data_IF_958940659387
#
_entry.id   IF_958940659387
#
_cell.length_a   1.000
_cell.length_b   1.000
_cell.length_c   1.000
_cell.angle_alpha   90.00
_cell.angle_beta   90.00
_cell.angle_gamma   90.00
#
_symmetry.space_group_name_H-M   'P 1'
#
loop_
_entity.id
_entity.type
_entity.pdbx_description
1 polymer ?
#
# COMPACT_ATOMS: atom_id res chain seq x y z
N UNK A 1 11.56 3.85 10.92
CA UNK A 1 11.23 3.58 9.39
C UNK A 1 10.89 2.36 9.54
N UNK A 2 10.04 1.24 8.63
CA UNK A 2 9.44 0.16 8.60
C UNK A 2 10.31 -0.68 7.86
N UNK A 3 10.71 -2.09 8.03
CA UNK A 3 11.32 -2.55 7.00
C UNK A 3 10.79 -3.27 5.88
N UNK A 4 10.78 -3.00 4.38
CA UNK A 4 10.47 -3.50 3.32
C UNK A 4 10.91 -5.36 3.55
N UNK A 5 10.13 -6.18 2.35
CA UNK A 5 10.60 -7.03 1.95
C UNK A 5 12.03 -7.08 1.36
N UNK A 6 12.86 -8.26 1.12
CA UNK A 6 14.08 -8.04 0.77
C UNK A 6 14.66 -7.20 -0.86
N UNK A 7 13.42 -7.61 -1.83
CA UNK A 7 13.44 -6.88 -2.92
C UNK A 7 12.48 -5.79 -3.48
N UNK A 8 12.92 -4.99 -4.28
CA UNK A 8 12.09 -3.68 -4.48
C UNK A 8 10.93 -4.22 -5.68
N UNK A 9 9.70 -4.10 -5.29
CA UNK A 9 8.39 -4.89 -6.07
C UNK A 9 8.46 -3.89 -7.53
N UNK A 10 8.79 -3.14 -7.82
CA UNK A 10 8.40 -1.93 -8.74
C UNK A 10 9.70 -1.79 -9.65
N UNK A 11 9.56 -1.61 -11.22
CA UNK A 11 9.90 -1.48 -12.27
C UNK A 11 9.27 -0.63 -13.18
N UNK A 12 10.11 0.09 -14.07
CA UNK A 12 9.97 1.17 -14.69
C UNK A 12 9.08 0.54 -16.05
N UNK A 13 8.15 0.94 -15.84
CA UNK A 13 7.09 0.86 -17.40
C UNK A 13 6.07 -0.41 -17.39
N UNK A 14 6.82 -1.02 -15.47
CA UNK A 14 5.59 -2.42 -15.36
C UNK A 14 4.22 -2.09 -14.86
N UNK A 15 3.44 -2.79 -15.46
CA UNK A 15 1.94 -3.13 -14.48
C UNK A 15 2.49 -3.26 -13.21
N UNK A 16 1.74 -3.20 -12.13
CA UNK A 16 1.76 -3.74 -11.32
C UNK A 16 0.26 -3.89 -10.14
N UNK A 17 -0.21 -4.77 -9.28
CA UNK A 17 -1.51 -4.62 -8.52
C UNK A 17 -1.06 -4.22 -7.49
N UNK A 18 -1.55 -3.37 -6.75
CA UNK A 18 -0.98 -2.97 -5.02
C UNK A 18 -2.27 -3.51 -4.25
N UNK A 19 -2.09 -3.85 -3.43
CA UNK A 19 -3.34 -4.15 -2.13
C UNK A 19 -2.88 -3.58 -0.68
N UNK A 20 -3.67 -2.60 0.05
CA UNK A 20 -3.24 -1.94 1.26
C UNK A 20 -4.51 -2.56 2.11
N UNK A 21 -4.50 -3.42 2.70
CA UNK A 21 -5.18 -3.83 3.82
C UNK A 21 -5.19 -3.37 5.46
N UNK A 22 -6.31 -2.54 5.57
CA UNK A 22 -6.03 -1.80 7.05
C UNK A 22 -6.80 -3.07 7.96
N UNK A 23 -5.82 -3.70 8.50
CA UNK A 23 -5.55 -4.36 9.92
C UNK A 23 -5.78 -3.86 11.48
N UNK A 24 -6.29 -4.41 12.37
CA UNK A 24 -6.23 -3.97 13.61
C UNK A 24 -5.03 -3.65 14.09
N UNK A 25 -3.82 -4.10 13.75
CA UNK A 25 -2.66 -3.61 14.51
C UNK A 25 -2.00 -2.60 13.49
N UNK A 26 -2.06 -2.37 12.33
CA UNK A 26 -1.68 -1.65 11.06
C UNK A 26 -2.32 -2.10 9.59
N UNK A 27 -1.36 -1.50 8.69
CA UNK A 27 -1.57 -1.41 7.88
C UNK A 27 -0.81 -3.43 7.14
N UNK A 28 -1.37 -3.57 5.83
CA UNK A 28 -0.31 -4.90 5.13
C UNK A 28 -0.36 -4.27 3.94
N UNK A 29 0.43 -4.51 3.36
CA UNK A 29 0.82 -4.05 1.72
C UNK A 29 1.36 -5.18 1.10
N UNK A 30 0.94 -5.70 -0.02
CA UNK A 30 1.03 -6.50 -1.31
C UNK A 30 1.18 -6.05 -2.61
N UNK A 31 2.22 -6.28 -3.05
CA UNK A 31 2.62 -6.36 -4.69
C UNK A 31 2.70 -7.14 -5.76
N UNK A 32 1.60 -7.69 -6.20
CA UNK A 32 1.73 -8.30 -7.12
C UNK A 32 1.49 -9.97 -6.48
N UNK A 33 0.24 -9.98 -5.29
CA UNK A 33 0.29 -10.77 -4.75
C UNK A 33 1.20 -11.65 -3.55
N UNK A 34 2.25 -10.44 -3.61
CA UNK A 34 3.96 -10.93 -2.76
C UNK A 34 3.73 -9.70 -1.62
N UNK A 35 3.24 -10.36 -0.26
CA UNK A 35 3.38 -9.01 0.78
C UNK A 35 4.51 -8.69 0.93
N UNK A 36 4.60 -6.95 1.04
CA UNK A 36 6.01 -6.21 1.16
C UNK A 36 6.44 -6.07 2.57
N UNK A 37 5.47 -5.41 3.47
CA UNK A 37 5.54 -4.58 4.58
C UNK A 37 4.18 -5.00 5.31
N UNK A 38 4.53 -4.86 6.71
CA UNK A 38 3.47 -4.04 7.71
C UNK A 38 3.55 -3.00 8.47
N UNK A 39 2.89 -2.08 7.94
CA UNK A 39 3.17 -0.77 8.95
C UNK A 39 1.78 -0.38 9.81
N UNK A 40 2.89 -0.07 10.87
CA UNK A 40 2.08 -0.23 12.63
C UNK A 40 1.31 1.29 12.30
N UNK A 41 0.19 1.00 12.94
CA UNK A 41 -0.98 2.75 13.06
C UNK A 41 -0.44 3.27 13.92
N UNK A 42 0.29 4.66 13.41
CA UNK A 42 0.78 5.81 14.34
C UNK A 42 -0.88 6.99 14.34
N UNK A 43 -1.44 6.73 13.44
CA UNK A 43 -2.76 7.50 13.76
C UNK A 43 -3.95 6.23 13.93
N UNK A 44 -4.10 6.54 15.66
CA UNK A 44 -4.52 5.63 16.27
C UNK A 44 -6.46 5.51 16.02
N UNK A 45 -6.74 6.86 15.68
CA UNK A 45 -8.37 7.14 15.46
C UNK A 45 -8.41 6.49 13.71
N UNK A 46 -8.77 5.66 13.45
CA UNK A 46 -8.81 5.38 11.96
C UNK A 46 -10.11 5.39 11.05
N UNK A 47 -11.13 6.53 11.61
CA UNK A 47 -12.10 7.49 11.40
C UNK A 47 -11.81 8.18 10.64
N UNK A 48 -9.98 8.92 10.91
CA UNK A 48 -9.63 10.35 10.35
C UNK A 48 -8.84 9.80 9.10
N UNK A 49 -8.80 8.69 8.80
CA UNK A 49 -8.03 8.23 7.16
C UNK A 49 -9.12 7.81 6.53
N UNK A 50 -9.50 9.27 5.70
CA UNK A 50 -10.44 9.49 5.07
C UNK A 50 -10.30 9.68 3.36
N UNK A 51 -9.15 10.47 3.29
CA UNK A 51 -8.89 10.39 2.00
C UNK A 51 -7.70 9.70 1.27
N UNK A 52 -8.01 9.32 -0.03
CA UNK A 52 -6.60 8.18 -0.82
C UNK A 52 -5.88 9.34 -1.75
N UNK A 53 -4.56 9.49 -1.60
CA UNK A 53 -3.86 10.08 -2.61
C UNK A 53 -2.82 9.44 -3.47
N UNK A 54 -3.00 9.63 -4.93
CA UNK A 54 -1.99 8.95 -5.74
C UNK A 54 -1.16 9.76 -6.45
N UNK A 55 -0.06 9.98 -6.08
CA UNK A 55 0.68 11.20 -7.17
C UNK A 55 2.17 10.27 -7.82
N UNK A 56 2.60 11.39 -8.61
CA UNK A 56 3.99 10.81 -9.20
C UNK A 56 3.93 10.18 -10.33
N UNK A 57 4.76 9.27 -10.77
CA UNK A 57 5.05 8.96 -12.20
C UNK A 57 4.66 7.47 -12.47
N UNK A 58 2.59 7.48 -12.34
CA UNK A 58 2.01 6.88 -12.55
C UNK A 58 1.60 6.80 -13.21
N UNK A 59 0.83 5.73 -14.18
CA UNK A 59 -1.04 6.20 -14.47
C UNK A 59 -1.78 4.99 -13.72
N UNK A 60 -2.87 5.60 -13.42
CA UNK A 60 -3.90 4.97 -12.15
C UNK A 60 -4.86 4.14 -13.26
N UNK A 61 -4.56 2.96 -13.30
CA UNK A 61 -5.67 2.13 -14.38
C UNK A 61 -6.91 1.99 -13.75
N UNK A 62 -6.72 1.80 -12.62
CA UNK A 62 -8.36 0.93 -11.42
C UNK A 62 -8.15 1.79 -10.32
N UNK A 63 -9.55 1.67 -9.69
CA UNK A 63 -8.92 1.81 -7.98
C UNK A 63 -10.09 1.61 -7.02
N UNK A 64 -10.32 0.42 -6.38
CA UNK A 64 -10.92 0.16 -5.50
C UNK A 64 -10.94 -0.49 -4.09
N UNK A 65 -12.08 0.70 -3.41
CA UNK A 65 -12.01 0.67 -2.27
C UNK A 65 -13.29 -0.42 -1.29
N UNK A 66 -12.73 -0.59 -0.11
CA UNK A 66 -13.69 -1.45 0.13
C UNK A 66 -14.26 -1.90 1.71
#
# INVERSE_FOLDING_TARGET
ETKMAAAFPFSAGTYFEMIVLCGPRGFKVAVDGVHQLDYQHRVQDLSRVSELEVLGDVTLMDLKVF
#
